data_IF_693390301506
#
_entry.id   IF_693390301506
#
_cell.length_a   1.000
_cell.length_b   1.000
_cell.length_c   1.000
_cell.angle_alpha   90.00
_cell.angle_beta   90.00
_cell.angle_gamma   90.00
#
_symmetry.space_group_name_H-M   'P 1'
#
loop_
_entity.id
_entity.type
_entity.pdbx_description
1 polymer ?
#
# COMPACT_ATOMS: atom_id res chain seq x y z
N UNK A 1 14.30 -8.96 1.27
CA UNK A 1 12.84 -7.39 1.23
C UNK A 1 11.87 -8.00 1.62
N UNK A 2 10.91 -7.29 2.05
CA UNK A 2 9.79 -8.19 2.52
C UNK A 2 8.53 -7.05 2.09
N UNK A 3 7.34 -7.57 1.97
CA UNK A 3 6.30 -6.65 1.03
C UNK A 3 5.48 -7.06 2.10
N UNK A 4 4.12 -6.16 1.74
CA UNK A 4 2.90 -5.92 2.46
C UNK A 4 2.16 -5.47 1.26
N UNK A 5 1.04 -6.15 0.94
CA UNK A 5 -0.04 -6.72 -0.39
C UNK A 5 -1.60 -6.15 0.43
N UNK A 6 -1.75 -5.19 -0.30
CA UNK A 6 -3.50 -4.96 0.81
C UNK A 6 -4.77 -4.78 -0.06
N UNK A 7 -5.34 -5.28 -0.48
CA UNK A 7 -6.55 -5.22 -1.47
C UNK A 7 -7.55 -4.20 -0.84
N UNK A 8 -7.66 -3.34 -1.70
CA UNK A 8 -8.97 -2.55 -1.63
C UNK A 8 -10.06 -2.86 -2.00
N UNK A 9 -11.22 -2.73 -1.66
CA UNK A 9 -12.58 -2.92 -2.13
C UNK A 9 -13.30 -1.31 -1.64
N UNK A 10 -13.92 -0.19 -2.61
CA UNK A 10 -14.83 0.65 -2.36
C UNK A 10 -16.16 0.12 -2.38
N UNK A 11 -17.01 0.70 -1.90
CA UNK A 11 -18.08 0.77 -2.72
C UNK A 11 -18.77 0.99 -4.07
N UNK A 12 -17.72 2.31 -4.70
CA UNK A 12 -18.17 2.92 -5.77
C UNK A 12 -17.09 3.37 -6.17
N UNK A 13 -16.50 3.65 -7.61
CA UNK A 13 -15.55 4.09 -8.09
C UNK A 13 -15.10 5.50 -8.14
N UNK A 14 -15.95 6.63 -7.38
CA UNK A 14 -15.79 7.77 -6.92
C UNK A 14 -14.83 7.28 -5.53
N UNK A 15 -15.34 6.75 -4.73
CA UNK A 15 -15.00 6.35 -3.34
C UNK A 15 -13.39 5.87 -3.49
N UNK A 16 -13.15 4.94 -4.30
CA UNK A 16 -11.86 4.34 -4.85
C UNK A 16 -11.07 5.88 -5.12
N UNK A 17 -11.29 6.25 -6.45
CA UNK A 17 -10.63 7.26 -6.44
C UNK A 17 -10.43 8.59 -5.67
N UNK A 18 -11.20 8.90 -4.86
CA UNK A 18 -11.22 9.62 -3.67
C UNK A 18 -9.57 9.13 -2.85
N UNK A 19 -9.80 7.92 -2.65
CA UNK A 19 -9.21 7.16 -1.40
C UNK A 19 -7.39 6.71 -2.52
N UNK A 20 -7.62 7.04 -3.14
CA UNK A 20 -6.13 7.17 -4.16
C UNK A 20 -5.67 8.41 -4.18
N UNK A 21 -6.32 9.27 -4.25
CA UNK A 21 -6.16 10.82 -4.13
C UNK A 21 -5.01 11.05 -2.65
N UNK A 22 -6.29 10.61 -1.81
CA UNK A 22 -5.52 10.61 -0.24
C UNK A 22 -4.48 10.08 -0.34
N UNK A 23 -4.33 8.93 -0.69
CA UNK A 23 -2.70 7.99 -0.17
C UNK A 23 -2.39 8.19 -0.97
N UNK A 24 -2.02 9.42 -2.14
CA UNK A 24 -0.76 10.30 -2.66
C UNK A 24 -0.47 11.37 -1.64
N UNK A 25 -1.22 11.78 -1.71
CA UNK A 25 -1.22 12.95 -0.96
C UNK A 25 -0.67 12.79 0.54
N UNK A 26 -1.37 12.25 0.90
CA UNK A 26 -0.75 12.44 2.46
C UNK A 26 -0.29 10.65 3.37
N UNK A 27 -0.50 9.82 2.16
CA UNK A 27 -0.09 8.48 2.76
C UNK A 27 1.39 8.46 1.95
N UNK A 28 1.53 8.64 0.97
CA UNK A 28 2.61 8.06 -0.18
C UNK A 28 4.08 8.31 1.04
N UNK A 29 3.97 9.37 0.81
CA UNK A 29 5.39 10.28 1.36
C UNK A 29 5.68 9.61 2.77
N UNK A 30 4.36 9.17 4.01
CA UNK A 30 4.80 8.40 5.30
C UNK A 30 5.74 7.17 4.71
N UNK A 31 5.25 6.53 4.12
CA UNK A 31 5.97 5.09 3.75
C UNK A 31 7.20 5.61 3.13
N UNK A 32 7.59 6.32 2.55
CA UNK A 32 9.35 6.44 2.33
C UNK A 32 9.91 6.85 3.71
N UNK A 33 9.11 7.69 4.25
CA UNK A 33 9.39 7.93 5.43
C UNK A 33 9.83 6.71 6.07
N UNK A 34 8.56 5.61 6.78
CA UNK A 34 9.13 4.89 7.68
C UNK A 34 9.83 3.71 6.68
N UNK A 35 10.35 3.69 6.18
CA UNK A 35 11.28 2.61 5.50
C UNK A 35 11.10 2.26 4.19
N UNK A 36 9.74 1.51 3.35
CA UNK A 36 9.27 1.50 2.48
C UNK A 36 10.29 2.22 1.08
N UNK A 37 10.78 1.18 0.50
CA UNK A 37 11.75 1.43 -0.63
C UNK A 37 11.02 1.45 -1.91
N UNK A 38 9.45 0.89 -1.67
CA UNK A 38 8.90 0.79 -3.24
C UNK A 38 7.34 1.20 -2.89
N UNK A 39 6.95 1.50 -2.98
CA UNK A 39 5.40 1.71 -2.84
C UNK A 39 4.52 2.24 -4.49
N UNK A 40 3.58 1.06 -4.41
CA UNK A 40 2.65 1.18 -6.23
C UNK A 40 1.39 0.81 -5.35
N UNK A 41 0.23 1.31 -6.16
CA UNK A 41 -1.26 1.23 -6.18
C UNK A 41 -1.36 1.01 -7.60
N UNK A 42 -2.74 -0.11 -7.89
CA UNK A 42 -2.91 -0.74 -9.21
C UNK A 42 -4.19 -0.62 -8.93
N UNK A 43 -4.93 0.09 -9.74
CA UNK A 43 -6.51 0.17 -9.76
C UNK A 43 -6.77 -1.45 -10.78
N UNK A 44 -7.49 -2.27 -10.31
CA UNK A 44 -7.80 -3.42 -11.10
C UNK A 44 -9.22 -3.73 -11.41
N UNK A 45 -9.98 -2.83 -10.65
CA UNK A 45 -11.60 -2.61 -11.30
C UNK A 45 -11.84 -0.85 -10.91
N UNK A 46 -13.22 -0.69 -11.56
CA UNK A 46 -13.72 1.00 -11.15
C UNK A 46 -13.47 0.71 -9.00
N UNK A 47 -13.73 -0.20 -8.36
CA UNK A 47 -13.93 -0.14 -7.06
C UNK A 47 -12.95 -0.88 -6.45
N UNK A 48 -12.04 -1.42 -7.12
CA UNK A 48 -10.74 -2.43 -6.47
C UNK A 48 -9.30 -1.50 -6.90
N UNK A 49 -8.71 -1.57 -5.80
CA UNK A 49 -6.88 -1.47 -5.81
C UNK A 49 -6.32 -2.05 -5.36
N UNK A 50 -5.04 -2.42 -5.78
CA UNK A 50 -3.88 -3.24 -4.57
C UNK A 50 -2.76 -2.22 -4.47
N UNK A 51 -2.51 -2.27 -3.60
CA UNK A 51 -1.24 -1.18 -2.56
C UNK A 51 0.12 -2.53 -2.12
N UNK A 52 1.12 -2.08 -2.75
CA UNK A 52 2.03 -3.27 -2.28
C UNK A 52 3.32 -2.25 -1.73
N UNK A 53 3.57 -2.43 -0.57
CA UNK A 53 4.50 -1.83 -0.02
C UNK A 53 6.20 -2.51 0.29
N UNK A 54 7.14 -2.22 -0.19
CA UNK A 54 8.12 -3.04 -0.06
C UNK A 54 9.03 -2.54 0.83
N UNK A 55 9.46 -3.09 1.73
CA UNK A 55 10.60 -2.95 2.87
C UNK A 55 11.82 -3.70 2.78
N UNK A 56 13.45 -3.02 3.31
CA UNK A 56 13.92 -3.79 3.45
C UNK A 56 14.03 -4.89 4.31
N UNK A 57 13.27 -5.09 5.45
CA UNK A 57 13.12 -6.46 6.23
C UNK A 57 11.76 -6.13 7.01
N UNK A 58 11.83 -7.35 7.61
CA UNK A 58 10.45 -7.71 8.25
C UNK A 58 10.42 -6.48 9.71
N UNK A 59 11.13 -5.96 10.04
CA UNK A 59 10.99 -4.98 11.20
C UNK A 59 10.74 -4.23 10.89
N UNK A 60 11.01 -3.17 9.78
CA UNK A 60 10.77 -2.11 9.51
C UNK A 60 8.82 -2.06 8.62
N UNK A 61 8.69 -3.28 8.07
CA UNK A 61 7.54 -3.44 7.71
C UNK A 61 6.72 -3.26 8.70
N UNK A 62 7.19 -4.57 9.99
CA UNK A 62 6.17 -3.50 11.25
C UNK A 62 5.76 -2.74 11.82
N UNK A 63 6.87 -2.00 12.18
CA UNK A 63 7.07 -0.81 12.36
C UNK A 63 5.95 0.55 11.46
N UNK A 64 6.31 0.14 10.13
CA UNK A 64 5.11 1.06 9.23
C UNK A 64 3.88 0.74 9.59
N UNK A 65 3.55 -0.62 9.86
CA UNK A 65 2.03 -1.05 10.06
C UNK A 65 1.71 -0.34 11.36
N UNK A 66 2.87 -0.19 12.74
CA UNK A 66 2.01 0.56 14.01
C UNK A 66 2.29 2.05 13.10
N UNK A 67 2.90 2.55 12.19
CA UNK A 67 2.67 3.96 12.18
C UNK A 67 1.20 4.20 11.54
N UNK A 68 0.74 3.55 10.53
CA UNK A 68 -0.35 3.37 9.75
C UNK A 68 -1.79 3.04 10.51
N UNK A 69 -1.67 2.12 11.43
CA UNK A 69 -3.09 1.55 11.66
C UNK A 69 -3.86 2.71 12.41
N UNK A 70 -3.74 3.85 12.50
CA UNK A 70 -5.06 5.17 13.25
C UNK A 70 -5.49 5.39 11.84
N UNK A 71 -4.75 5.55 10.74
CA UNK A 71 -5.03 5.80 9.46
C UNK A 71 -6.00 5.29 8.78
N UNK A 72 -5.68 3.84 9.32
CA UNK A 72 -6.35 2.29 8.79
C UNK A 72 -7.87 2.18 9.21
N UNK A 73 -8.05 2.66 10.74
CA UNK A 73 -8.90 2.70 11.44
C UNK A 73 -9.85 3.87 10.77
N UNK A 74 -9.52 5.14 10.11
CA UNK A 74 -10.08 6.19 9.75
C UNK A 74 -11.41 5.68 7.89
N UNK A 75 -10.75 4.93 7.48
CA UNK A 75 -11.34 4.05 6.04
C UNK A 75 -12.27 3.24 6.19
N UNK A 76 -11.59 2.18 7.21
CA UNK A 76 -12.28 1.01 7.52
C UNK A 76 -13.68 0.97 7.40
N UNK A 77 -14.18 1.81 7.76
CA UNK A 77 -16.12 1.96 7.55
C UNK A 77 -16.06 2.19 6.21
N UNK A 78 -15.32 2.95 5.51
CA UNK A 78 -15.61 3.19 3.70
C UNK A 78 -14.93 2.09 2.71
N UNK A 79 -14.21 1.47 3.10
CA UNK A 79 -13.40 0.78 2.39
C UNK A 79 -12.98 -0.96 3.17
N UNK A 80 -13.54 -2.03 2.85
CA UNK A 80 -13.26 -3.38 2.57
C UNK A 80 -11.35 -3.29 2.92
N UNK A 81 -10.69 -3.32 3.44
CA UNK A 81 -9.70 -4.14 3.39
C UNK A 81 -8.96 -5.46 3.39
N UNK A 82 -8.08 -5.70 3.05
CA UNK A 82 -8.05 -7.50 3.15
C UNK A 82 -5.64 -7.48 3.16
N UNK A 83 -5.15 -7.57 4.03
CA UNK A 83 -3.80 -7.50 3.91
C UNK A 83 -3.32 -8.64 3.93
N UNK A 84 -1.95 -8.92 3.29
CA UNK A 84 -0.83 -10.10 3.59
C UNK A 84 0.64 -9.52 3.08
N UNK A 85 1.18 -10.61 3.87
CA UNK A 85 2.54 -10.23 3.87
C UNK A 85 3.43 -10.96 4.03
N UNK A 86 4.88 -10.96 3.19
CA UNK A 86 5.90 -12.04 3.02
C UNK A 86 6.74 -11.82 3.03
N UNK A 87 7.98 -12.54 2.88
CA UNK A 87 9.08 -12.41 2.39
C UNK A 87 9.01 -12.23 0.28
N UNK A 88 9.58 -11.30 -0.12
CA UNK A 88 10.16 -11.29 -1.47
C UNK A 88 11.50 -12.04 -1.59
N UNK A 89 10.98 -13.04 -2.64
CA UNK A 89 11.43 -14.19 -3.14
C UNK A 89 12.67 -14.15 -4.33
N UNK A 90 12.13 -13.14 -4.90
CA UNK A 90 12.17 -12.79 -6.72
C UNK A 90 12.04 -11.29 -7.08
N UNK A 91 12.91 -10.69 -6.94
CA UNK A 91 12.74 -9.40 -7.92
C UNK A 91 13.55 -9.30 -8.81
N UNK A 92 12.71 -8.57 -10.13
CA UNK A 92 13.86 -8.19 -11.35
C UNK A 92 13.10 -6.74 -11.44
N UNK A 93 14.25 -5.49 -11.83
CA UNK A 93 13.24 -4.31 -12.28
C UNK A 93 13.97 -4.37 -14.14
N UNK A 94 13.40 -4.62 -14.71
CA UNK A 94 13.82 -4.55 -16.48
C UNK A 94 14.08 -2.97 -16.71
N UNK A 95 12.90 -2.24 -16.06
CA UNK A 95 13.01 -0.32 -16.45
C UNK A 95 14.10 0.24 -15.54
N UNK A 96 15.18 -0.40 -14.81
CA UNK A 96 16.36 0.43 -14.81
C UNK A 96 17.59 0.25 -15.66
N UNK A 97 17.44 -0.88 -16.54
CA UNK A 97 18.33 -1.23 -17.66
C UNK A 97 18.32 -0.17 -19.00
N UNK A 98 17.36 0.30 -18.89
CA UNK A 98 17.16 1.34 -20.00
C UNK A 98 18.28 2.57 -20.52
#
# INVERSE_FOLDING_TARGET
>A
MYASITNFIAQNEMQMDMWIEFFKSQSAKLMTDVGAVQTSITKTAPNKAVLMNVFPNKEICIKARTVVADRKKQVKELIKTETTEGEVVFNQNSLTQE
#
